data_IF_256126549183
#
_entry.id   IF_256126549183
#
_cell.length_a   1.000
_cell.length_b   1.000
_cell.length_c   1.000
_cell.angle_alpha   90.00
_cell.angle_beta   90.00
_cell.angle_gamma   90.00
#
_symmetry.space_group_name_H-M   'P 1'
#
loop_
_entity.id
_entity.type
_entity.pdbx_description
1 polymer ?
#
# COMPACT_ATOMS: atom_id res chain seq x y z
N UNK A 1 34.38 50.25 -14.74
CA UNK A 1 34.00 49.74 -13.72
C UNK A 1 32.37 49.67 -14.10
N UNK A 2 32.29 48.66 -14.69
CA UNK A 2 30.67 47.99 -14.84
C UNK A 2 30.55 46.15 -14.66
N UNK A 3 31.39 45.73 -14.77
CA UNK A 3 31.89 43.82 -14.49
C UNK A 3 31.48 43.13 -13.08
N UNK A 4 30.71 43.90 -12.32
CA UNK A 4 30.83 43.46 -10.78
C UNK A 4 28.97 43.19 -10.71
N UNK A 5 27.98 43.85 -11.59
CA UNK A 5 26.68 43.96 -11.61
C UNK A 5 26.30 42.77 -11.50
N UNK A 6 26.52 42.20 -12.63
CA UNK A 6 25.79 40.85 -13.60
C UNK A 6 25.67 39.43 -12.59
N UNK A 7 27.09 39.74 -11.73
CA UNK A 7 27.25 38.25 -11.06
C UNK A 7 26.25 38.27 -9.74
N UNK A 8 26.33 39.04 -8.87
CA UNK A 8 25.14 39.27 -7.96
C UNK A 8 23.82 38.78 -8.66
N UNK A 9 23.59 39.40 -9.29
CA UNK A 9 21.68 39.13 -9.95
C UNK A 9 20.88 37.45 -10.10
N UNK A 10 22.21 36.87 -10.35
CA UNK A 10 22.52 35.47 -10.80
C UNK A 10 22.24 34.58 -9.66
N UNK A 11 23.10 34.96 -9.06
CA UNK A 11 23.82 34.36 -7.43
C UNK A 11 22.40 34.70 -6.31
N UNK A 12 22.32 35.78 -6.25
CA UNK A 12 20.99 36.15 -5.30
C UNK A 12 19.69 35.46 -6.07
N UNK A 13 19.19 35.36 -6.98
CA UNK A 13 18.10 34.38 -7.92
C UNK A 13 18.62 33.11 -6.87
N UNK A 14 19.54 32.17 -7.58
CA UNK A 14 19.80 30.86 -7.01
C UNK A 14 19.49 30.94 -5.71
N UNK A 15 20.25 31.94 -4.60
CA UNK A 15 20.10 31.89 -3.54
C UNK A 15 18.40 31.75 -2.99
N UNK A 16 17.80 32.58 -3.18
CA UNK A 16 16.16 32.80 -3.23
C UNK A 16 15.32 32.03 -3.04
N UNK A 17 15.67 30.93 -4.63
CA UNK A 17 15.30 29.96 -5.04
C UNK A 17 14.98 28.76 -4.08
N UNK A 18 16.47 28.60 -3.87
CA UNK A 18 17.21 27.21 -2.84
C UNK A 18 16.25 27.49 -1.70
N UNK A 19 16.41 28.73 -1.12
CA UNK A 19 15.62 29.30 0.20
C UNK A 19 13.75 28.41 0.15
N UNK A 20 13.11 29.12 -0.53
CA UNK A 20 12.12 28.73 -1.15
C UNK A 20 11.73 27.51 -0.95
N UNK A 21 12.70 26.67 -1.94
CA UNK A 21 12.60 25.12 -1.59
C UNK A 21 12.57 24.49 -0.43
N UNK A 22 13.66 25.26 0.03
CA UNK A 22 13.93 24.65 1.71
C UNK A 22 12.79 24.58 2.26
N UNK A 23 12.05 26.24 2.70
CA UNK A 23 10.75 26.43 3.33
C UNK A 23 9.62 25.53 2.69
N UNK A 24 8.80 25.18 1.53
CA UNK A 24 8.37 24.41 1.03
C UNK A 24 8.21 22.68 1.44
N UNK A 25 9.85 22.41 1.41
CA UNK A 25 9.97 21.19 2.23
C UNK A 25 9.63 20.64 3.09
N UNK A 26 10.03 21.76 4.24
CA UNK A 26 9.87 21.83 5.61
C UNK A 26 8.22 21.88 6.18
N UNK A 27 7.52 22.56 5.08
CA UNK A 27 6.24 22.80 5.66
C UNK A 27 5.48 21.56 4.97
N UNK A 28 5.74 21.18 3.87
CA UNK A 28 5.58 19.77 3.84
C UNK A 28 5.69 18.41 4.68
N UNK A 29 7.21 18.31 4.94
CA UNK A 29 7.60 17.17 6.29
C UNK A 29 6.40 17.61 7.32
N UNK A 30 6.11 18.98 8.03
CA UNK A 30 5.56 19.30 8.97
C UNK A 30 4.06 18.96 8.68
N UNK A 31 3.54 19.00 7.51
CA UNK A 31 2.28 18.86 7.22
C UNK A 31 1.85 17.18 7.12
N UNK A 32 3.00 16.35 6.65
CA UNK A 32 3.70 14.60 6.73
C UNK A 32 3.48 14.38 8.20
N UNK A 33 3.79 15.19 8.89
CA UNK A 33 4.26 14.56 10.09
C UNK A 33 2.49 14.72 11.12
N UNK A 34 2.11 15.82 11.02
CA UNK A 34 0.84 16.16 11.38
C UNK A 34 -0.32 15.10 10.72
N UNK A 35 -0.32 14.73 9.67
CA UNK A 35 -1.17 13.79 8.74
C UNK A 35 -0.93 11.98 9.85
N UNK A 36 0.59 12.21 9.78
CA UNK A 36 1.24 10.70 10.41
C UNK A 36 0.25 10.62 11.68
N UNK A 37 0.94 11.48 12.57
CA UNK A 37 0.28 11.36 14.29
C UNK A 37 -1.37 11.82 14.05
N UNK A 38 -2.05 12.11 13.03
CA UNK A 38 -3.28 11.89 12.98
C UNK A 38 -4.14 11.20 12.87
N UNK A 39 -3.24 10.19 12.07
CA UNK A 39 -3.80 8.73 11.59
C UNK A 39 -3.62 8.06 12.16
N UNK A 40 -2.64 7.88 13.42
CA UNK A 40 -1.94 6.97 14.40
C UNK A 40 -3.05 7.01 15.52
N UNK A 41 -3.29 8.71 15.69
CA UNK A 41 -4.68 8.53 17.01
C UNK A 41 -5.66 8.25 16.55
N UNK A 42 -6.50 8.50 15.14
CA UNK A 42 -7.49 8.08 14.50
C UNK A 42 -7.35 5.94 14.51
N UNK A 43 -6.44 5.68 14.38
CA UNK A 43 -5.93 4.19 14.11
C UNK A 43 -6.13 3.31 15.38
N UNK A 44 -5.73 4.62 16.68
CA UNK A 44 -6.15 3.54 18.25
C UNK A 44 -7.45 3.82 18.35
N UNK A 45 -8.39 4.60 18.34
CA UNK A 45 -10.00 4.98 18.65
C UNK A 45 -10.65 3.56 17.69
N UNK A 46 -9.75 3.76 16.89
CA UNK A 46 -11.13 2.83 15.92
C UNK A 46 -10.58 1.19 16.05
N UNK A 47 -9.37 0.83 16.81
CA UNK A 47 -9.17 0.20 17.33
C UNK A 47 -10.32 -0.47 18.71
N UNK A 48 -10.24 0.49 19.61
CA UNK A 48 -10.80 0.65 20.55
C UNK A 48 -12.39 0.54 20.33
N UNK A 49 -12.67 1.62 19.38
CA UNK A 49 -14.28 1.51 18.97
C UNK A 49 -14.70 -0.06 18.13
N UNK A 50 -13.80 -0.94 17.42
CA UNK A 50 -13.88 -1.80 17.32
C UNK A 50 -13.93 -3.28 18.19
N UNK A 51 -13.37 -2.95 19.02
CA UNK A 51 -13.09 -4.20 20.33
C UNK A 51 -14.48 -3.72 21.25
N UNK A 52 -14.88 -2.62 21.72
CA UNK A 52 -16.02 -2.38 22.20
C UNK A 52 -16.79 -2.83 20.97
N UNK A 53 -17.62 -2.38 20.09
CA UNK A 53 -18.46 -3.11 19.54
C UNK A 53 -18.08 -4.57 18.95
N UNK A 54 -17.07 -4.85 18.96
CA UNK A 54 -17.07 -6.72 19.20
C UNK A 54 -17.36 -7.37 20.57
N UNK A 55 -17.08 -6.80 21.74
CA UNK A 55 -17.70 -7.29 22.90
C UNK A 55 -18.97 -6.83 23.26
N UNK A 56 -19.54 -6.11 22.77
CA UNK A 56 -20.94 -5.70 22.32
C UNK A 56 -21.69 -6.87 21.79
N UNK A 57 -21.16 -7.41 20.86
CA UNK A 57 -21.75 -8.33 19.83
C UNK A 57 -21.18 -9.75 20.59
N UNK A 58 -20.38 -10.10 20.79
CA UNK A 58 -20.04 -11.34 21.51
C UNK A 58 -21.13 -11.34 22.66
N UNK A 59 -21.34 -10.33 23.52
CA UNK A 59 -22.33 -10.19 24.55
C UNK A 59 -24.02 -10.55 24.52
N UNK A 60 -24.40 -10.16 23.02
CA UNK A 60 -25.82 -10.46 22.41
C UNK A 60 -25.78 -12.26 21.88
N UNK A 61 -26.97 -12.97 22.92
CA UNK A 61 -27.19 -14.07 22.77
C UNK A 61 -27.53 -14.73 21.48
N UNK A 62 -28.25 -13.84 20.66
CA UNK A 62 -28.65 -14.00 19.24
C UNK A 62 -27.26 -13.86 18.34
N UNK A 63 -26.65 -13.16 18.66
CA UNK A 63 -25.43 -13.05 17.53
C UNK A 63 -24.55 -14.15 17.91
N UNK A 64 -24.15 -14.25 19.32
CA UNK A 64 -23.86 -15.74 19.75
C UNK A 64 -23.54 -16.73 19.41
N UNK A 65 -25.03 -16.98 19.36
CA UNK A 65 -25.72 -18.41 18.70
C UNK A 65 -25.49 -19.08 17.37
N UNK A 66 -25.61 -17.70 16.25
CA UNK A 66 -25.13 -17.55 14.73
C UNK A 66 -24.00 -17.44 14.51
N UNK A 67 -23.05 -16.77 15.42
CA UNK A 67 -21.32 -17.26 15.32
C UNK A 67 -21.21 -18.08 15.30
N UNK A 68 -21.30 -18.93 16.21
CA UNK A 68 -20.85 -20.65 16.40
C UNK A 68 -21.44 -21.55 15.87
N UNK A 69 -23.12 -21.16 15.45
CA UNK A 69 -23.35 -22.07 13.78
C UNK A 69 -22.77 -21.52 12.70
N UNK A 70 -22.27 -20.58 12.68
CA UNK A 70 -21.22 -20.47 11.15
C UNK A 70 -19.95 -21.05 11.40
N UNK A 71 -19.54 -20.76 12.70
CA UNK A 71 -17.92 -21.85 12.98
C UNK A 71 -18.36 -23.13 12.73
N UNK A 72 -19.34 -24.04 13.43
CA UNK A 72 -19.47 -25.00 12.59
C UNK A 72 -19.66 -25.60 11.74
N UNK A 73 -20.74 -24.71 10.96
CA UNK A 73 -20.65 -24.81 9.34
C UNK A 73 -19.50 -24.33 8.38
N UNK A 74 -18.72 -23.62 8.76
CA UNK A 74 -17.44 -23.71 8.40
C UNK A 74 -16.17 -24.31 8.53
N UNK A 75 -16.28 -25.06 9.57
CA UNK A 75 -15.57 -26.95 9.53
C UNK A 75 -16.18 -27.62 9.08
N UNK A 76 -17.28 -27.69 8.94
CA UNK A 76 -18.32 -28.64 7.95
C UNK A 76 -17.56 -28.59 6.60
N UNK A 77 -17.83 -27.38 6.12
CA UNK A 77 -17.54 -26.86 4.74
C UNK A 77 -16.24 -27.18 4.65
N UNK A 78 -15.21 -27.02 5.36
CA UNK A 78 -13.42 -27.51 5.18
C UNK A 78 -13.44 -28.58 5.36
N UNK A 79 -14.19 -29.77 5.90
CA UNK A 79 -14.07 -31.27 5.78
C UNK A 79 -14.56 -31.67 4.77
N UNK A 80 -15.70 -31.33 4.12
CA UNK A 80 -16.50 -31.32 2.91
C UNK A 80 -14.85 -31.57 1.61
N UNK A 81 -14.90 -29.95 1.88
CA UNK A 81 -13.80 -29.37 0.72
C UNK A 81 -12.74 -30.21 0.80
N UNK A 82 -11.72 -30.80 2.04
CA UNK A 82 -10.87 -31.64 2.14
C UNK A 82 -11.41 -32.92 1.61
N UNK A 83 -12.05 -33.62 1.70
CA UNK A 83 -12.39 -34.47 1.25
C UNK A 83 -12.68 -34.93 -0.62
N UNK A 84 -13.39 -33.79 -0.77
CA UNK A 84 -13.34 -33.42 -2.69
C UNK A 84 -12.33 -33.66 -2.92
N UNK A 85 -11.01 -32.63 -2.08
CA UNK A 85 -9.68 -33.13 -2.47
C UNK A 85 -9.12 -33.80 -2.61
N UNK A 86 -9.26 -34.87 -1.75
CA UNK A 86 -8.74 -36.12 -1.90
C UNK A 86 -8.39 -37.10 -3.04
N UNK A 87 -9.27 -36.86 -3.77
CA UNK A 87 -9.70 -36.86 -5.08
C UNK A 87 -8.49 -36.36 -5.92
N UNK A 88 -7.17 -37.18 -6.50
CA UNK A 88 -6.07 -36.74 -7.47
C UNK A 88 -6.07 -35.63 -8.17
N UNK A 89 -6.86 -35.74 -9.37
CA UNK A 89 -7.84 -34.50 -10.29
C UNK A 89 -8.23 -33.08 -9.59
N UNK A 90 -8.70 -33.57 -8.34
CA UNK A 90 -9.45 -32.03 -7.60
C UNK A 90 -7.55 -31.34 -6.88
N UNK A 91 -7.39 -32.70 -6.15
CA UNK A 91 -5.97 -32.12 -5.77
C UNK A 91 -4.93 -31.09 -6.56
N UNK A 92 -4.98 -31.87 -7.79
CA UNK A 92 -4.09 -31.38 -8.89
C UNK A 92 -4.42 -30.00 -9.43
N UNK A 93 -5.71 -30.13 -9.56
CA UNK A 93 -5.99 -28.55 -9.78
C UNK A 93 -6.58 -27.22 -8.42
N UNK A 94 -6.39 -28.13 -7.59
CA UNK A 94 -6.42 -27.23 -6.31
C UNK A 94 -4.42 -26.61 -6.59
N UNK A 95 -3.91 -27.45 -6.32
CA UNK A 95 -2.64 -26.79 -6.83
C UNK A 95 -1.92 -26.07 -7.61
N UNK A 96 -2.37 -26.43 -8.74
CA UNK A 96 -2.47 -25.30 -10.11
C UNK A 96 -2.95 -23.74 -9.93
N UNK A 97 -4.06 -24.21 -8.94
CA UNK A 97 -4.37 -22.50 -8.82
C UNK A 97 -3.63 -22.01 -7.83
N UNK A 98 -2.85 -22.64 -6.41
CA UNK A 98 -2.05 -22.06 -5.86
C UNK A 98 -1.14 -21.50 -6.66
N UNK A 99 -0.64 -22.08 -7.35
CA UNK A 99 0.90 -21.78 -8.47
C UNK A 99 0.28 -20.73 -9.49
N UNK A 100 -0.58 -20.32 -10.03
CA UNK A 100 -0.85 -19.62 -10.71
C UNK A 100 -1.44 -18.18 -10.01
N UNK A 101 -1.69 -18.17 -8.96
CA UNK A 101 -2.24 -17.19 -7.47
C UNK A 101 -0.13 -16.56 -7.37
N UNK A 102 0.34 -17.29 -7.31
CA UNK A 102 2.05 -17.19 -6.98
C UNK A 102 2.47 -16.24 -8.05
N UNK A 103 2.36 -16.91 -8.89
CA UNK A 103 2.80 -16.48 -10.77
C UNK A 103 2.44 -15.14 -10.88
N UNK A 104 0.87 -15.22 -10.18
CA UNK A 104 0.32 -13.55 -11.26
C UNK A 104 1.17 -12.55 -9.71
N UNK A 105 1.44 -12.76 -8.68
CA UNK A 105 1.63 -11.94 -7.49
C UNK A 105 3.26 -11.93 -7.76
N UNK A 106 4.11 -12.62 -8.46
CA UNK A 106 5.38 -12.47 -8.67
C UNK A 106 5.66 -11.67 -10.15
N UNK A 107 4.66 -11.76 -11.16
CA UNK A 107 4.06 -11.04 -12.37
C UNK A 107 3.91 -9.36 -11.71
N UNK A 108 3.26 -9.31 -10.99
CA UNK A 108 3.06 -8.28 -10.57
C UNK A 108 3.63 -7.77 -10.16
N UNK A 109 4.82 -8.22 -9.27
CA UNK A 109 6.01 -7.57 -8.65
C UNK A 109 6.80 -6.97 -9.70
N UNK A 110 7.17 -7.44 -10.07
CA UNK A 110 7.98 -7.40 -11.38
C UNK A 110 7.62 -6.62 -12.46
N UNK A 111 6.34 -6.15 -13.10
CA UNK A 111 5.83 -5.29 -13.38
C UNK A 111 6.00 -4.10 -12.75
N UNK A 112 5.57 -3.75 -11.63
CA UNK A 112 5.79 -2.56 -11.01
C UNK A 112 7.06 -2.45 -10.91
N UNK A 113 7.92 -3.00 -11.14
CA UNK A 113 9.31 -2.82 -11.15
C UNK A 113 10.07 -2.40 -12.51
N UNK A 114 9.10 -2.64 -13.43
CA UNK A 114 9.54 -2.39 -14.69
C UNK A 114 8.74 -1.24 -15.44
N UNK A 115 7.39 -0.90 -14.82
CA UNK A 115 6.64 0.52 -14.64
C UNK A 115 7.43 1.60 -14.00
N UNK A 116 8.14 1.60 -12.91
CA UNK A 116 8.85 2.26 -12.17
C UNK A 116 9.87 2.85 -13.13
N UNK A 117 11.03 1.47 -13.51
CA UNK A 117 12.11 2.15 -14.69
C UNK A 117 11.69 3.00 -15.62
N UNK A 118 10.83 2.30 -16.30
CA UNK A 118 9.72 3.04 -17.64
C UNK A 118 9.72 4.79 -17.46
N UNK A 119 8.83 4.63 -16.23
CA UNK A 119 8.63 6.00 -16.01
C UNK A 119 9.66 7.05 -15.48
N UNK A 120 10.63 6.81 -14.85
CA UNK A 120 11.68 7.21 -15.17
C UNK A 120 13.10 7.48 -16.30
N UNK A 121 12.84 6.72 -17.15
CA UNK A 121 13.63 6.86 -18.91
C UNK A 121 12.76 7.36 -19.86
N UNK A 122 11.58 7.12 -19.54
CA UNK A 122 10.84 7.83 -20.92
C UNK A 122 9.85 9.12 -20.06
N UNK A 123 9.94 9.81 -18.92
CA UNK A 123 9.56 10.63 -18.44
C UNK A 123 7.84 10.78 -18.77
N UNK A 124 7.36 10.07 -18.46
CA UNK A 124 5.90 9.63 -18.58
C UNK A 124 5.30 8.71 -17.89
N UNK A 125 3.77 8.88 -17.39
CA UNK A 125 3.24 8.08 -16.95
C UNK A 125 2.07 7.35 -17.61
N UNK A 126 2.62 7.80 -18.65
CA UNK A 126 1.31 6.58 -19.97
C UNK A 126 2.13 5.67 -20.44
N UNK A 127 1.52 4.85 -21.15
CA UNK A 127 2.20 3.07 -21.96
C UNK A 127 0.92 3.03 -22.79
N UNK A 128 1.34 2.63 -23.47
CA UNK A 128 0.11 2.01 -24.80
C UNK A 128 -0.04 0.26 -24.61
N UNK A 129 -0.57 -0.05 -24.53
CA UNK A 129 -0.69 -1.39 -24.02
C UNK A 129 -0.93 -2.37 -25.18
N UNK A 130 -0.47 -3.62 -25.63
CA UNK A 130 -0.76 -4.08 -26.85
C UNK A 130 -1.98 -4.61 -27.65
N UNK A 131 -3.00 -3.77 -27.10
CA UNK A 131 -4.52 -3.50 -27.22
C UNK A 131 -4.87 -2.65 -27.72
N UNK A 132 -4.14 -1.68 -27.68
CA UNK A 132 -3.81 0.04 -27.70
C UNK A 132 -4.44 0.65 -27.58
N UNK A 133 -5.09 -0.02 -26.04
CA UNK A 133 -5.27 1.04 -24.83
C UNK A 133 -3.75 1.87 -24.36
N UNK A 134 -4.06 3.32 -24.23
CA UNK A 134 -3.28 3.51 -23.50
C UNK A 134 -3.69 3.97 -21.89
N UNK A 135 -2.60 3.36 -21.28
CA UNK A 135 -2.83 3.07 -19.91
C UNK A 135 -1.92 4.24 -18.93
N UNK A 136 -2.09 4.84 -17.61
CA UNK A 136 -1.98 5.26 -16.92
C UNK A 136 -1.21 4.63 -15.73
N UNK A 137 0.08 4.83 -15.34
CA UNK A 137 0.39 4.27 -14.38
C UNK A 137 0.76 5.08 -13.16
N UNK A 138 0.18 4.46 -12.35
CA UNK A 138 -0.12 4.79 -11.02
C UNK A 138 0.33 4.26 -9.47
N UNK A 139 1.09 4.93 -8.77
CA UNK A 139 1.98 4.52 -7.92
C UNK A 139 0.86 4.63 -6.67
N UNK A 140 1.16 3.74 -5.38
CA UNK A 140 0.24 3.69 -4.44
C UNK A 140 1.86 4.45 -3.23
N UNK A 141 2.18 5.53 -2.80
CA UNK A 141 2.90 6.30 -1.75
C UNK A 141 2.02 5.53 -0.13
N UNK A 142 2.97 4.98 0.24
CA UNK A 142 2.92 4.60 1.77
C UNK A 142 3.96 4.60 2.84
N UNK A 143 3.73 5.47 3.99
CA UNK A 143 4.58 5.48 4.91
C UNK A 143 4.34 4.26 6.08
N UNK A 144 5.61 3.38 5.86
CA UNK A 144 5.94 2.49 6.52
C UNK A 144 7.14 2.58 7.74
N UNK A 145 6.66 2.09 9.10
CA UNK A 145 7.42 1.80 9.86
C UNK A 145 8.71 1.55 9.75
N UNK A 146 9.83 1.62 9.81
CA UNK A 146 11.04 0.95 9.58
C UNK A 146 11.18 0.18 11.34
N UNK A 147 10.77 -1.12 10.80
CA UNK A 147 11.21 -2.13 12.71
C UNK A 147 12.56 -2.44 12.73
N UNK A 148 13.27 -1.73 12.57
CA UNK A 148 14.91 -1.99 12.49
C UNK A 148 15.85 -1.40 13.35
N UNK A 149 16.44 -1.74 14.57
CA UNK A 149 16.91 -0.52 15.30
C UNK A 149 17.97 -0.01 14.38
N UNK A 150 18.22 1.09 14.62
CA UNK A 150 19.14 2.07 13.83
C UNK A 150 20.35 2.14 14.58
N UNK A 151 21.24 0.93 14.71
CA UNK A 151 22.51 0.90 15.09
C UNK A 151 23.26 2.25 15.04
N UNK A 152 23.62 3.16 15.64
CA UNK A 152 24.64 4.28 15.70
C UNK A 152 26.07 3.90 15.51
#
# INVERSE_FOLDING_TARGET
>A
MDDQQDQVTAEQTALSTATKQVKDLFTLENLIKTHVSHIDSVRVELAKHSEMLTDILNNDTSYKEISDQIKEMTKKKSEAKQNILKVPSNASLNQKIKDMRTEVKELRMALSQYLQQYQKIADTDQIESEDGEVRQIVFDARLVKISGKLDK
#
